data_IF_992251149146
#
_entry.id   IF_992251149146
#
_cell.length_a   1.000
_cell.length_b   1.000
_cell.length_c   1.000
_cell.angle_alpha   90.00
_cell.angle_beta   90.00
_cell.angle_gamma   90.00
#
_symmetry.space_group_name_H-M   'P 1'
#
loop_
_entity.id
_entity.type
_entity.pdbx_description
1 polymer ?
#
# COMPACT_ATOMS: atom_id res chain seq x y z
N UNK A 1 -20.39 42.19 -55.76
CA UNK A 1 -19.27 42.47 -55.17
C UNK A 1 -20.70 41.86 -54.04
N UNK A 2 -20.33 40.37 -53.23
CA UNK A 2 -21.14 39.93 -52.59
C UNK A 2 -20.39 39.32 -51.68
N UNK A 3 -19.08 39.44 -50.29
CA UNK A 3 -18.29 38.93 -49.70
C UNK A 3 -18.79 38.28 -48.54
N UNK A 4 -19.30 37.12 -49.09
CA UNK A 4 -20.43 36.29 -47.64
C UNK A 4 -18.68 35.77 -46.48
N UNK A 5 -19.32 36.30 -45.24
CA UNK A 5 -17.70 35.92 -44.13
C UNK A 5 -18.90 34.97 -43.81
N UNK A 6 -16.91 33.83 -44.30
CA UNK A 6 -16.74 31.93 -43.34
C UNK A 6 -17.28 32.23 -42.12
N UNK A 7 -18.28 31.90 -41.72
CA UNK A 7 -18.41 31.47 -40.26
C UNK A 7 -17.16 30.59 -39.93
N UNK A 8 -16.24 30.52 -39.71
CA UNK A 8 -15.18 30.43 -39.10
C UNK A 8 -14.90 29.79 -37.60
N UNK A 9 -16.17 29.59 -36.82
CA UNK A 9 -16.24 28.76 -35.47
C UNK A 9 -15.20 28.16 -35.38
N UNK A 10 -14.18 28.48 -34.76
CA UNK A 10 -12.88 27.77 -34.17
C UNK A 10 -13.68 26.65 -33.60
N UNK A 11 -12.68 25.25 -33.38
CA UNK A 11 -13.16 24.58 -32.58
C UNK A 11 -12.77 24.79 -30.79
N UNK A 12 -13.46 25.03 -30.03
CA UNK A 12 -13.00 25.07 -28.66
C UNK A 12 -12.39 23.87 -28.43
N UNK A 13 -10.73 24.12 -28.11
CA UNK A 13 -9.94 23.51 -27.87
C UNK A 13 -10.20 22.41 -26.82
N UNK A 14 -9.43 21.22 -26.88
CA UNK A 14 -9.61 20.25 -25.77
C UNK A 14 -9.52 21.40 -24.55
N UNK A 15 -10.67 20.71 -23.25
CA UNK A 15 -10.74 21.52 -22.08
C UNK A 15 -9.70 20.50 -21.49
N UNK A 16 -8.50 22.26 -20.94
CA UNK A 16 -7.33 21.79 -19.86
C UNK A 16 -8.74 21.06 -18.53
N UNK A 17 -8.20 19.75 -18.69
CA UNK A 17 -8.69 18.88 -17.46
C UNK A 17 -8.15 19.94 -16.22
N UNK A 18 -9.26 20.41 -15.21
CA UNK A 18 -8.49 21.18 -14.21
C UNK A 18 -8.17 20.04 -13.37
N UNK A 19 -7.04 20.15 -12.66
CA UNK A 19 -5.97 18.97 -11.71
C UNK A 19 -6.84 18.77 -10.89
N UNK A 20 -7.07 17.48 -10.45
CA UNK A 20 -7.40 17.16 -9.42
C UNK A 20 -6.46 17.54 -8.15
N UNK A 21 -7.04 18.72 -7.19
CA UNK A 21 -6.46 19.10 -5.96
C UNK A 21 -5.11 17.85 -5.41
N UNK A 22 -3.86 17.99 -5.69
CA UNK A 22 -2.81 17.64 -4.86
C UNK A 22 -2.45 17.68 -3.44
N UNK A 23 -3.11 18.40 -2.63
CA UNK A 23 -2.75 19.13 -1.42
C UNK A 23 -2.96 17.63 -0.11
N UNK A 24 -2.23 17.15 0.22
CA UNK A 24 -2.25 15.91 1.35
C UNK A 24 -1.46 16.57 3.01
N UNK A 25 -1.70 15.66 3.63
CA UNK A 25 -1.22 16.20 4.86
C UNK A 25 0.23 15.03 5.13
N UNK A 26 0.91 15.80 5.55
CA UNK A 26 2.38 14.69 5.60
C UNK A 26 1.90 14.08 7.24
N UNK A 27 2.66 12.50 6.86
CA UNK A 27 2.40 11.41 7.77
C UNK A 27 3.51 11.73 9.03
N UNK A 28 4.71 11.91 8.78
CA UNK A 28 5.53 12.79 9.78
C UNK A 28 5.81 13.81 10.25
N UNK A 29 5.47 14.66 9.80
CA UNK A 29 5.52 16.51 10.16
C UNK A 29 4.09 17.02 10.31
N UNK A 30 2.91 16.00 10.13
CA UNK A 30 1.49 16.79 10.07
C UNK A 30 1.25 18.07 10.03
N UNK A 31 1.86 18.34 9.15
CA UNK A 31 1.32 19.66 8.17
C UNK A 31 0.62 19.08 7.29
N UNK A 32 -0.62 20.09 7.45
CA UNK A 32 -1.68 19.92 6.15
C UNK A 32 -0.82 20.62 4.81
N UNK A 33 -1.94 20.40 3.72
CA UNK A 33 -1.48 20.12 2.69
C UNK A 33 0.51 20.41 2.15
N UNK A 34 1.21 20.13 3.11
CA UNK A 34 2.00 20.20 2.59
C UNK A 34 3.10 19.21 1.73
N UNK A 35 2.72 17.64 1.80
CA UNK A 35 2.40 16.76 0.11
C UNK A 35 2.05 17.82 -0.94
N UNK A 36 3.23 17.61 -2.12
CA UNK A 36 2.80 17.78 -3.14
C UNK A 36 3.16 16.60 -3.72
N UNK A 37 2.17 15.76 -4.79
CA UNK A 37 2.62 15.04 -5.83
C UNK A 37 2.60 15.04 -7.35
N UNK A 38 3.74 14.73 -7.79
CA UNK A 38 3.74 14.80 -9.53
C UNK A 38 3.44 13.07 -9.83
N UNK A 39 2.70 13.18 -11.02
CA UNK A 39 2.24 11.78 -11.69
C UNK A 39 2.80 11.98 -13.24
N UNK A 40 3.91 11.26 -13.63
CA UNK A 40 4.41 11.23 -14.72
C UNK A 40 3.99 9.96 -15.08
N UNK A 41 2.59 10.33 -15.61
CA UNK A 41 1.92 8.76 -16.84
C UNK A 41 2.51 8.33 -18.09
N UNK A 42 3.40 8.87 -18.40
CA UNK A 42 4.33 8.61 -19.44
C UNK A 42 5.26 7.70 -18.82
N UNK A 43 6.17 8.13 -17.87
CA UNK A 43 6.93 7.17 -17.09
C UNK A 43 6.72 6.01 -16.61
N UNK A 44 5.02 6.29 -16.18
CA UNK A 44 4.23 5.23 -15.31
C UNK A 44 4.93 5.45 -13.39
N UNK A 45 5.80 6.43 -13.04
CA UNK A 45 6.15 6.84 -11.87
C UNK A 45 5.35 8.15 -11.48
N UNK A 46 5.03 7.92 -9.83
CA UNK A 46 4.37 8.99 -9.22
C UNK A 46 5.56 9.13 -8.50
N UNK A 47 5.90 10.51 -8.03
CA UNK A 47 6.70 11.37 -7.01
C UNK A 47 5.96 12.20 -5.93
N UNK A 48 6.01 11.71 -5.15
CA UNK A 48 5.15 12.71 -3.59
C UNK A 48 6.64 13.09 -3.21
N UNK A 49 6.67 14.61 -2.73
CA UNK A 49 7.41 15.37 -2.24
C UNK A 49 7.11 16.23 -0.76
N UNK A 50 7.34 16.00 0.79
CA UNK A 50 6.31 17.19 1.29
C UNK A 50 7.21 18.25 1.69
N UNK A 51 6.68 19.66 1.22
CA UNK A 51 7.26 20.79 1.62
C UNK A 51 8.41 21.12 2.81
N UNK A 52 7.69 20.69 4.04
CA UNK A 52 8.29 21.04 4.89
C UNK A 52 8.98 19.94 5.64
N UNK A 53 9.14 18.52 5.79
CA UNK A 53 10.22 18.27 6.31
C UNK A 53 11.40 17.49 4.75
N UNK A 54 10.71 17.83 3.65
CA UNK A 54 11.69 17.40 2.83
C UNK A 54 11.64 16.18 2.29
N UNK A 55 10.62 15.16 2.80
CA UNK A 55 10.47 13.66 2.81
C UNK A 55 9.91 13.46 1.15
N UNK A 56 10.37 12.30 0.65
CA UNK A 56 10.68 12.15 -1.02
C UNK A 56 10.20 10.66 -0.87
N UNK A 57 8.89 10.46 -1.82
CA UNK A 57 8.79 8.68 -2.05
C UNK A 57 8.44 8.98 -3.40
N UNK A 58 8.67 7.57 -3.70
CA UNK A 58 8.77 7.32 -5.65
C UNK A 58 7.21 5.92 -5.14
N UNK A 59 6.61 5.88 -6.33
CA UNK A 59 5.99 4.63 -6.62
C UNK A 59 5.84 4.59 -8.53
N UNK A 60 5.15 2.95 -8.39
CA UNK A 60 5.05 3.10 -9.85
C UNK A 60 3.61 3.23 -9.78
N UNK A 61 2.86 4.29 -11.12
CA UNK A 61 1.80 4.30 -11.40
C UNK A 61 1.28 4.10 -12.36
N UNK A 62 0.13 3.70 -12.30
CA UNK A 62 -1.09 3.20 -13.62
C UNK A 62 -1.93 4.36 -14.04
N UNK A 63 -2.13 4.28 -15.68
CA UNK A 63 -2.56 5.52 -16.18
C UNK A 63 -4.09 5.70 -15.09
N UNK A 64 -4.79 4.55 -14.63
CA UNK A 64 -6.18 5.53 -13.84
C UNK A 64 -5.58 5.59 -12.72
N UNK A 65 -4.54 5.93 -12.47
CA UNK A 65 -4.10 6.09 -11.43
C UNK A 65 -4.24 7.50 -11.20
N UNK A 66 -4.63 8.39 -9.38
CA UNK A 66 -4.59 9.42 -9.04
C UNK A 66 -3.90 9.82 -7.90
N UNK A 67 -3.47 11.22 -8.10
CA UNK A 67 -3.13 11.57 -6.95
C UNK A 67 -3.27 11.28 -5.32
N UNK A 68 -4.48 10.84 -5.37
CA UNK A 68 -4.72 9.95 -3.57
C UNK A 68 -3.99 8.28 -3.87
N UNK A 69 -4.40 7.72 -4.93
CA UNK A 69 -3.85 6.32 -4.69
C UNK A 69 -1.92 6.72 -4.28
N UNK A 70 -1.25 6.97 -5.00
CA UNK A 70 0.41 7.34 -4.68
C UNK A 70 0.52 7.55 -3.23
N UNK A 71 -0.65 8.49 -2.56
CA UNK A 71 -0.54 9.47 -1.17
C UNK A 71 -1.30 7.66 -0.22
N UNK A 72 -1.97 6.82 -0.93
CA UNK A 72 -2.53 5.45 -0.06
C UNK A 72 -1.15 4.73 0.27
N UNK A 73 -0.88 4.69 -1.15
CA UNK A 73 0.63 3.81 -1.25
C UNK A 73 1.75 3.57 -0.41
N UNK A 74 2.14 5.16 -0.20
CA UNK A 74 3.12 6.16 0.87
C UNK A 74 2.62 5.49 1.86
N UNK A 75 1.43 5.72 2.67
CA UNK A 75 0.67 5.16 4.01
C UNK A 75 0.96 4.17 4.11
N UNK A 76 0.81 2.94 3.11
CA UNK A 76 0.89 1.41 3.57
C UNK A 76 2.28 1.06 3.37
N UNK A 77 3.33 2.03 2.93
CA UNK A 77 4.97 1.74 2.76
C UNK A 77 5.46 2.35 3.98
N UNK A 78 4.96 3.26 4.30
CA UNK A 78 5.08 4.18 5.99
C UNK A 78 4.71 2.79 7.09
N UNK A 79 3.89 2.36 6.77
CA UNK A 79 3.16 1.38 7.84
C UNK A 79 3.92 0.29 7.71
N UNK A 80 4.18 -0.70 7.01
CA UNK A 80 5.38 -1.47 6.50
C UNK A 80 6.57 -1.70 7.70
N UNK A 81 7.28 0.02 6.55
CA UNK A 81 8.52 -0.26 7.45
C UNK A 81 8.69 -0.36 8.92
N UNK A 82 7.44 0.34 9.64
CA UNK A 82 7.20 0.63 11.13
C UNK A 82 7.34 -1.01 11.43
N UNK A 83 6.12 -1.92 10.87
CA UNK A 83 6.05 -2.98 11.34
C UNK A 83 7.12 -3.87 11.36
N UNK A 84 7.90 -3.51 10.39
CA UNK A 84 9.50 -4.77 9.73
C UNK A 84 9.96 -4.39 10.92
N UNK A 85 10.28 -2.68 11.36
CA UNK A 85 11.10 -2.42 12.51
C UNK A 85 11.00 -2.82 13.73
N UNK A 86 9.85 -3.03 13.81
CA UNK A 86 9.14 -4.26 15.33
C UNK A 86 9.33 -5.44 15.10
N UNK A 87 9.26 -6.39 14.40
CA UNK A 87 9.73 -7.52 13.90
C UNK A 87 11.00 -8.03 14.22
N UNK A 88 11.48 -6.95 13.48
CA UNK A 88 13.46 -7.13 13.61
C UNK A 88 13.62 -6.51 15.35
N UNK A 89 13.04 -6.09 16.25
CA UNK A 89 12.89 -5.85 17.85
C UNK A 89 12.86 -6.74 18.41
N UNK A 90 11.78 -7.91 17.91
CA UNK A 90 11.05 -9.22 18.45
C UNK A 90 12.06 -10.66 18.29
N UNK A 91 12.44 -10.59 16.88
CA UNK A 91 13.66 -11.44 16.77
C UNK A 91 15.51 -11.21 17.17
N UNK A 92 15.44 -9.83 17.18
CA UNK A 92 16.42 -9.65 17.61
C UNK A 92 17.27 -10.22 19.33
N UNK A 93 16.95 -11.50 19.54
CA UNK A 93 17.15 -11.92 20.82
C UNK A 93 17.99 -13.40 20.01
N UNK A 94 19.62 -13.65 19.63
CA UNK A 94 20.41 -14.18 19.46
C UNK A 94 21.64 -14.00 18.34
N UNK A 95 21.95 -13.24 17.90
CA UNK A 95 23.31 -13.09 17.26
C UNK A 95 24.38 -12.09 17.91
N UNK A 96 24.86 -13.31 19.01
CA UNK A 96 26.06 -12.51 19.63
C UNK A 96 26.91 -14.37 19.20
N UNK A 97 27.76 -13.96 18.58
CA UNK A 97 29.18 -15.06 17.91
C UNK A 97 29.79 -15.40 19.53
N UNK A 98 29.16 -16.70 19.79
CA UNK A 98 29.71 -17.26 20.89
C UNK A 98 30.07 -18.66 20.76
N UNK A 99 31.92 -18.56 20.25
CA UNK A 99 32.22 -19.84 19.71
C UNK A 99 32.32 -20.72 20.58
N UNK A 100 31.86 -21.63 21.41
CA UNK A 100 31.86 -22.45 22.34
C UNK A 100 31.79 -24.09 21.80
N UNK A 101 33.00 -24.87 22.04
CA UNK A 101 32.98 -26.30 21.47
C UNK A 101 31.50 -27.28 22.08
N UNK A 102 31.51 -28.15 20.52
CA UNK A 102 30.29 -29.35 20.53
C UNK A 102 30.26 -29.60 21.99
N UNK A 103 28.80 -30.24 22.77
CA UNK A 103 28.71 -30.76 23.14
C UNK A 103 27.15 -31.41 22.60
N UNK A 104 27.06 -33.00 23.23
CA UNK A 104 26.08 -34.22 22.38
C UNK A 104 25.06 -33.82 23.07
N UNK A 105 23.98 -33.89 21.89
CA UNK A 105 22.35 -33.68 21.53
C UNK A 105 22.06 -34.43 22.89
N UNK A 106 20.96 -33.23 23.64
CA UNK A 106 19.89 -34.04 24.42
C UNK A 106 18.31 -33.08 24.02
N UNK A 107 17.52 -34.14 23.48
CA UNK A 107 16.10 -33.69 22.87
C UNK A 107 15.01 -32.80 23.87
N UNK A 108 15.09 -32.05 22.95
CA UNK A 108 13.82 -30.68 23.87
C UNK A 108 12.87 -30.40 22.81
N UNK A 109 12.08 -30.94 22.72
CA UNK A 109 10.38 -30.59 22.05
C UNK A 109 10.77 -29.43 21.53
N UNK A 110 10.30 -28.79 20.37
CA UNK A 110 10.06 -27.89 19.66
C UNK A 110 8.35 -27.80 19.63
N UNK A 111 8.30 -26.55 20.38
CA UNK A 111 6.80 -25.78 20.55
C UNK A 111 6.68 -24.78 19.00
N UNK A 112 6.47 -25.92 18.10
CA UNK A 112 5.90 -25.40 16.89
C UNK A 112 4.46 -24.52 17.05
N UNK A 113 4.62 -23.45 17.01
CA UNK A 113 3.35 -22.56 17.20
C UNK A 113 3.10 -22.06 15.61
N UNK A 114 2.38 -23.15 15.24
CA UNK A 114 1.93 -23.51 13.64
C UNK A 114 0.59 -22.34 13.44
N UNK A 115 0.81 -21.31 12.77
CA UNK A 115 0.49 -20.41 12.36
C UNK A 115 -1.06 -21.18 11.10
N UNK A 116 -1.94 -21.91 11.90
CA UNK A 116 -2.61 -22.38 10.97
C UNK A 116 -4.64 -22.11 11.20
N UNK A 117 -4.46 -20.66 10.99
CA UNK A 117 -6.00 -20.09 10.96
C UNK A 117 -6.26 -19.86 9.26
N UNK A 118 -6.42 -21.30 8.75
CA UNK A 118 -7.01 -21.48 7.26
C UNK A 118 -8.41 -22.04 7.65
N UNK A 119 -9.10 -20.82 7.20
CA UNK A 119 -10.50 -21.01 7.16
C UNK A 119 -11.19 -21.95 6.91
N UNK A 120 -11.49 -22.82 7.57
CA UNK A 120 -12.12 -24.21 8.06
C UNK A 120 -13.58 -23.78 7.73
N UNK A 121 -13.94 -23.88 6.51
CA UNK A 121 -15.78 -23.87 5.86
C UNK A 121 -16.59 -24.41 6.30
N UNK A 122 -17.37 -23.93 7.37
CA UNK A 122 -18.26 -24.83 7.74
C UNK A 122 -19.06 -25.54 7.04
N UNK A 123 -19.05 -26.65 7.30
CA UNK A 123 -19.51 -27.62 6.54
C UNK A 123 -21.56 -27.41 6.59
N UNK A 124 -21.58 -27.48 5.36
CA UNK A 124 -23.20 -28.12 5.43
C UNK A 124 -23.62 -29.19 6.17
N UNK A 125 -24.73 -29.01 7.15
CA UNK A 125 -25.07 -29.75 7.61
C UNK A 125 -26.30 -30.41 6.70
N UNK A 126 -25.84 -32.11 6.69
CA UNK A 126 -27.16 -32.64 6.32
C UNK A 126 -28.02 -33.12 6.98
N UNK A 127 -29.45 -32.75 6.89
CA UNK A 127 -30.43 -32.89 7.28
C UNK A 127 -30.65 -34.21 7.93
N UNK A 128 -30.72 -35.08 9.12
CA UNK A 128 -30.55 -36.27 8.96
C UNK A 128 -31.65 -36.59 9.50
N UNK A 129 -33.19 -37.45 8.65
CA UNK A 129 -33.93 -37.46 8.48
C UNK A 129 -34.42 -38.42 10.44
N UNK A 130 -35.07 -37.41 11.06
CA UNK A 130 -35.82 -37.88 12.33
C UNK A 130 -36.48 -39.74 12.13
N UNK A 131 -36.22 -40.58 11.60
CA UNK A 131 -36.71 -42.35 11.63
C UNK A 131 -36.47 -42.69 13.10
N UNK A 132 -37.54 -43.05 13.47
CA UNK A 132 -38.47 -44.18 14.56
C UNK A 132 -37.25 -44.56 15.70
N UNK A 133 -38.34 -44.28 16.66
CA UNK A 133 -38.47 -45.35 17.81
C UNK A 133 -38.51 -44.43 19.30
N UNK A 134 -40.61 -44.94 19.34
CA UNK A 134 -41.44 -45.32 20.26
C UNK A 134 -42.55 -43.81 20.38
#
# INVERSE_FOLDING_TARGET
>A
MGKRKKSSRKPQGPKKREGLSKEFTCLFCNHEKSVHVKLDKKAGVGHLSCAVCGQQFQCGIHTLMEAIDVYSEWVDAADAVAKEAANDRATGSASFTRSVPRAPIVDREIEDDEDDRRYEGEGIVADDDDDDDY
#
